data_IF_873659476835
#
_entry.id   IF_873659476835
#
_cell.length_a   1.000
_cell.length_b   1.000
_cell.length_c   1.000
_cell.angle_alpha   90.00
_cell.angle_beta   90.00
_cell.angle_gamma   90.00
#
_symmetry.space_group_name_H-M   'P 1'
#
loop_
_entity.id
_entity.type
_entity.pdbx_description
1 polymer ?
#
# COMPACT_ATOMS: atom_id res chain seq x y z
N UNK A 1 27.22 29.65 -4.05
CA UNK A 1 28.54 29.84 -4.71
C UNK A 1 27.47 30.60 -5.68
N UNK A 2 26.93 31.75 -5.90
CA UNK A 2 27.35 32.98 -6.50
C UNK A 2 27.56 32.64 -7.75
N UNK A 3 26.83 33.72 -8.60
CA UNK A 3 27.08 34.49 -9.92
C UNK A 3 26.64 34.52 -11.03
N UNK A 4 25.37 34.91 -11.25
CA UNK A 4 24.72 35.64 -12.64
C UNK A 4 24.58 37.05 -12.58
N UNK A 5 25.49 37.56 -12.87
CA UNK A 5 26.08 39.10 -13.60
C UNK A 5 24.97 39.87 -14.01
N UNK A 6 24.51 41.26 -13.90
CA UNK A 6 23.71 42.00 -14.55
C UNK A 6 24.95 42.25 -16.25
N UNK A 7 24.16 42.60 -17.04
CA UNK A 7 24.39 43.45 -18.28
C UNK A 7 23.19 44.38 -18.77
N UNK A 8 24.13 45.56 -18.30
CA UNK A 8 23.46 46.96 -18.54
C UNK A 8 23.96 47.09 -20.18
N UNK A 9 23.02 47.54 -20.93
CA UNK A 9 23.17 48.51 -21.95
C UNK A 9 22.36 49.57 -22.14
N UNK A 10 23.39 50.45 -21.77
CA UNK A 10 22.61 51.54 -22.62
C UNK A 10 22.59 52.09 -24.02
N UNK A 11 21.75 52.77 -24.45
CA UNK A 11 21.79 53.43 -25.77
C UNK A 11 21.06 54.66 -25.85
N UNK A 12 21.33 55.62 -25.69
CA UNK A 12 21.43 56.61 -25.60
C UNK A 12 20.39 57.70 -27.12
N UNK A 13 19.59 58.58 -27.03
CA UNK A 13 19.07 59.69 -28.02
C UNK A 13 18.88 58.90 -29.42
N UNK A 14 17.40 59.60 -30.04
CA UNK A 14 17.34 60.60 -30.83
C UNK A 14 15.96 60.77 -30.58
N UNK A 15 15.64 62.26 -30.59
CA UNK A 15 14.34 62.94 -30.26
C UNK A 15 13.62 62.95 -31.42
N UNK A 16 12.17 62.71 -31.18
CA UNK A 16 10.74 63.64 -32.05
C UNK A 16 10.28 64.21 -31.26
N UNK A 17 9.47 65.17 -31.62
CA UNK A 17 8.56 65.93 -30.50
C UNK A 17 7.38 65.47 -31.96
N UNK A 18 5.87 65.29 -31.46
CA UNK A 18 5.02 65.50 -31.85
C UNK A 18 3.86 64.19 -31.62
N UNK A 19 3.24 64.34 -30.06
CA UNK A 19 2.56 64.29 -30.01
C UNK A 19 2.26 64.20 -28.61
N UNK A 20 1.64 65.63 -28.31
CA UNK A 20 0.72 65.97 -27.23
C UNK A 20 -0.61 65.79 -27.28
N UNK A 21 -1.22 64.40 -26.76
CA UNK A 21 -2.59 64.52 -26.93
C UNK A 21 -2.94 63.60 -25.72
N UNK A 22 -3.71 64.14 -24.77
CA UNK A 22 -4.08 64.32 -23.35
C UNK A 22 -3.96 62.80 -22.64
N UNK A 23 -2.97 62.99 -21.42
CA UNK A 23 -2.62 62.04 -20.69
C UNK A 23 -4.13 62.41 -19.59
N UNK A 24 -4.82 60.97 -19.85
CA UNK A 24 -6.01 61.08 -19.17
C UNK A 24 -5.20 60.63 -17.68
N UNK A 25 -5.08 61.48 -16.48
CA UNK A 25 -4.75 61.08 -15.16
C UNK A 25 -5.32 59.83 -14.44
N UNK A 26 -4.23 59.05 -14.53
CA UNK A 26 -4.78 57.64 -13.84
C UNK A 26 -5.55 57.66 -12.47
N UNK A 27 -6.66 57.07 -12.12
CA UNK A 27 -7.05 57.45 -10.75
C UNK A 27 -6.15 57.20 -9.50
N UNK A 28 -6.18 58.11 -8.62
CA UNK A 28 -5.43 57.88 -7.67
C UNK A 28 -6.34 56.40 -6.70
N UNK A 29 -5.44 55.30 -6.75
CA UNK A 29 -6.07 54.23 -6.10
C UNK A 29 -6.01 54.62 -4.79
N UNK A 30 -7.29 54.99 -4.17
CA UNK A 30 -7.20 55.47 -2.77
C UNK A 30 -7.52 54.31 -1.77
N UNK A 31 -7.18 53.79 -1.30
CA UNK A 31 -6.95 52.72 -0.13
C UNK A 31 -8.15 52.90 0.73
N UNK A 32 -9.03 52.80 1.33
CA UNK A 32 -9.85 52.89 2.67
C UNK A 32 -9.62 52.18 3.25
N UNK A 33 -10.15 52.99 4.80
CA UNK A 33 -10.15 51.83 5.80
C UNK A 33 -11.29 51.47 6.42
N UNK A 34 -11.62 50.76 7.26
CA UNK A 34 -13.01 50.46 7.58
C UNK A 34 -13.01 51.23 8.93
N UNK A 35 -14.23 51.98 9.04
CA UNK A 35 -14.69 52.53 10.23
C UNK A 35 -15.85 51.76 11.22
N UNK A 36 -15.71 51.57 12.18
CA UNK A 36 -16.90 51.04 12.77
C UNK A 36 -18.11 51.47 12.74
N UNK A 37 -18.79 52.79 12.74
CA UNK A 37 -19.53 53.17 12.19
C UNK A 37 -20.17 52.71 11.07
N UNK A 38 -18.87 52.06 10.22
CA UNK A 38 -19.88 51.60 8.89
C UNK A 38 -20.96 50.13 9.16
N UNK A 39 -21.00 49.99 10.34
CA UNK A 39 -21.88 48.93 11.14
C UNK A 39 -23.49 49.55 10.76
N UNK A 40 -23.47 50.93 11.46
CA UNK A 40 -24.65 51.62 11.31
C UNK A 40 -25.25 51.54 10.50
N UNK A 41 -24.65 51.48 8.93
CA UNK A 41 -24.87 51.32 7.47
C UNK A 41 -25.09 49.92 6.87
N UNK A 42 -25.20 49.01 7.60
CA UNK A 42 -25.59 47.81 7.47
C UNK A 42 -24.07 46.88 7.04
N UNK A 43 -23.03 47.79 7.22
CA UNK A 43 -21.61 46.67 6.44
C UNK A 43 -20.34 46.46 7.49
N UNK A 44 -19.83 45.64 7.07
CA UNK A 44 -18.78 45.18 7.77
C UNK A 44 -17.92 44.64 7.12
N UNK A 45 -16.73 44.25 6.81
CA UNK A 45 -15.01 44.25 6.46
C UNK A 45 -15.11 42.70 6.51
N UNK A 46 -14.26 42.21 5.20
CA UNK A 46 -13.42 41.11 5.11
C UNK A 46 -11.99 41.61 4.03
N UNK A 47 -11.12 40.58 4.18
CA UNK A 47 -9.52 40.68 3.53
C UNK A 47 -8.52 41.67 4.68
N UNK A 48 -7.59 41.46 3.78
CA UNK A 48 -6.59 42.50 4.85
C UNK A 48 -6.85 43.80 5.55
N UNK A 49 -6.50 43.98 6.72
CA UNK A 49 -7.19 45.57 7.24
C UNK A 49 -6.05 46.57 6.78
N UNK A 50 -5.16 46.31 6.06
CA UNK A 50 -4.39 47.43 4.68
C UNK A 50 -5.27 48.20 3.88
N UNK A 51 -6.11 46.88 2.98
CA UNK A 51 -7.11 47.24 2.02
C UNK A 51 -8.23 46.25 2.26
N UNK A 52 -9.04 46.57 3.49
CA UNK A 52 -10.70 45.95 3.78
C UNK A 52 -11.13 46.06 2.79
N UNK A 53 -12.29 44.93 2.32
CA UNK A 53 -13.41 45.74 1.47
C UNK A 53 -14.35 45.30 2.39
N UNK A 54 -15.64 46.13 2.19
CA UNK A 54 -17.15 46.06 3.09
C UNK A 54 -17.92 44.85 2.77
N UNK A 55 -18.36 44.33 3.58
CA UNK A 55 -19.38 42.88 3.45
C UNK A 55 -20.96 42.90 4.17
N UNK A 56 -21.72 43.08 3.30
CA UNK A 56 -23.06 42.98 3.77
C UNK A 56 -23.34 41.34 4.55
N UNK A 57 -23.59 41.89 5.71
CA UNK A 57 -24.00 40.88 6.89
C UNK A 57 -25.24 40.02 6.36
N UNK A 58 -26.46 41.16 5.45
CA UNK A 58 -27.46 40.41 5.36
C UNK A 58 -27.34 39.55 3.65
N UNK A 59 -26.39 40.01 2.76
CA UNK A 59 -26.85 38.93 1.72
C UNK A 59 -25.05 38.52 1.59
N UNK A 60 -24.21 38.62 2.63
CA UNK A 60 -22.93 38.22 2.24
C UNK A 60 -21.99 38.91 1.19
N UNK A 61 -22.81 39.76 0.26
CA UNK A 61 -22.27 40.42 -1.06
C UNK A 61 -21.04 41.21 -0.25
N UNK A 62 -20.09 41.12 -1.03
CA UNK A 62 -18.74 41.91 -0.75
C UNK A 62 -18.64 43.00 -1.84
N UNK A 63 -18.39 44.28 -1.54
CA UNK A 63 -18.23 45.25 -2.38
C UNK A 63 -16.67 45.81 -2.67
N UNK A 64 -16.05 46.27 -3.72
CA UNK A 64 -14.75 46.80 -3.46
C UNK A 64 -14.63 48.03 -2.28
N UNK A 65 -13.01 48.10 -2.52
CA UNK A 65 -12.83 49.28 -0.74
C UNK A 65 -12.99 50.71 -1.50
N UNK A 66 -13.02 51.02 -2.87
CA UNK A 66 -13.81 52.11 -3.20
C UNK A 66 -15.19 52.34 -2.86
N UNK A 67 -15.53 51.62 -2.57
CA UNK A 67 -17.34 51.48 -1.96
C UNK A 67 -17.56 51.68 -0.68
N UNK A 68 -15.99 51.76 0.32
CA UNK A 68 -16.15 51.82 1.70
C UNK A 68 -16.54 53.81 1.86
N UNK A 69 -17.57 53.74 1.92
CA UNK A 69 -18.22 55.75 2.13
C UNK A 69 -19.42 54.92 2.15
N UNK A 70 -20.28 55.87 3.27
CA UNK A 70 -21.42 55.92 3.76
C UNK A 70 -22.70 56.30 2.83
N UNK A 71 -22.58 56.67 1.53
CA UNK A 71 -23.43 56.69 0.71
C UNK A 71 -23.64 55.81 0.06
N UNK A 72 -22.70 54.85 -0.44
CA UNK A 72 -22.60 53.80 -0.98
C UNK A 72 -23.44 52.56 -0.83
N UNK A 73 -22.60 52.67 0.74
CA UNK A 73 -23.17 51.58 1.80
C UNK A 73 -24.97 51.85 1.98
N UNK A 74 -24.92 52.88 2.26
CA UNK A 74 -26.60 52.85 2.35
C UNK A 74 -27.31 52.83 0.80
N UNK A 75 -26.73 53.12 0.21
CA UNK A 75 -27.77 53.03 -1.25
C UNK A 75 -27.53 51.39 -1.53
N UNK A 76 -26.60 50.15 -1.45
CA UNK A 76 -26.85 48.96 -1.19
C UNK A 76 -27.72 48.36 -0.50
N UNK A 77 -27.88 49.40 1.21
CA UNK A 77 -28.71 48.45 1.87
C UNK A 77 -30.54 48.93 1.79
N UNK A 78 -30.59 50.43 1.54
CA UNK A 78 -32.06 50.54 0.90
C UNK A 78 -32.26 50.07 -0.20
N UNK A 79 -31.42 49.85 -1.42
CA UNK A 79 -31.95 49.46 -2.34
C UNK A 79 -32.22 47.39 -2.66
N UNK A 80 -31.14 47.18 -1.78
CA UNK A 80 -31.18 45.83 -1.89
C UNK A 80 -31.80 44.88 -0.65
N UNK A 81 -31.93 45.46 0.59
CA UNK A 81 -32.39 45.29 1.68
C UNK A 81 -33.60 46.21 2.17
N UNK A 82 -34.27 46.27 1.41
CA UNK A 82 -35.61 47.60 2.10
C UNK A 82 -36.51 47.55 3.28
N UNK A 83 -36.29 46.08 3.46
CA UNK A 83 -36.78 45.76 4.68
C UNK A 83 -36.02 46.07 5.93
N UNK A 84 -34.58 45.93 5.76
CA UNK A 84 -34.02 45.76 7.19
C UNK A 84 -33.22 47.22 7.18
N UNK A 85 -33.60 48.33 6.34
CA UNK A 85 -32.83 49.22 6.62
C UNK A 85 -32.90 50.32 7.24
N UNK A 86 -33.92 50.09 8.09
CA UNK A 86 -34.13 50.87 9.13
C UNK A 86 -33.69 50.18 10.59
N UNK A 87 -33.33 48.96 10.56
CA UNK A 87 -33.29 48.44 11.69
C UNK A 87 -31.60 49.04 12.26
N UNK A 88 -31.15 49.02 13.91
CA UNK A 88 -30.59 49.84 14.41
C UNK A 88 -28.96 48.72 14.07
N UNK A 89 -28.12 49.26 15.24
CA UNK A 89 -26.48 48.94 14.92
C UNK A 89 -26.51 47.38 16.08
N UNK A 90 -27.39 46.90 16.83
CA UNK A 90 -27.79 46.06 17.62
C UNK A 90 -28.00 44.56 16.45
N UNK A 91 -29.05 45.12 15.87
CA UNK A 91 -29.63 44.18 14.50
C UNK A 91 -28.51 43.55 14.14
N UNK A 92 -27.55 44.37 13.17
CA UNK A 92 -26.38 44.37 12.40
C UNK A 92 -25.00 43.35 12.99
N UNK A 93 -25.18 44.03 14.48
CA UNK A 93 -24.09 43.31 15.26
C UNK A 93 -24.60 42.34 15.36
N UNK A 94 -25.60 41.63 15.76
CA UNK A 94 -25.95 40.34 15.49
C UNK A 94 -25.82 39.41 14.69
N UNK A 95 -26.15 39.76 13.40
CA UNK A 95 -25.41 39.18 11.91
C UNK A 95 -24.42 38.98 11.95
N UNK A 96 -23.54 40.02 12.38
CA UNK A 96 -21.85 40.04 12.22
C UNK A 96 -21.11 38.84 12.94
N UNK A 97 -22.29 38.58 14.41
CA UNK A 97 -21.29 38.02 15.40
C UNK A 97 -21.96 35.79 15.88
N UNK A 98 -23.29 36.30 14.42
CA UNK A 98 -23.50 34.86 14.06
C UNK A 98 -22.99 34.42 12.99
N UNK A 99 -22.88 35.06 12.23
CA UNK A 99 -21.77 34.72 11.16
C UNK A 99 -19.91 34.02 11.38
N UNK A 100 -19.37 35.23 11.72
CA UNK A 100 -18.31 34.35 13.00
C UNK A 100 -18.41 33.01 13.46
N UNK A 101 -19.52 32.87 14.06
CA UNK A 101 -19.98 31.57 15.38
C UNK A 101 -20.05 30.46 13.87
N UNK A 102 -20.59 30.75 12.69
CA UNK A 102 -20.80 29.88 11.68
C UNK A 102 -20.02 29.69 10.97
N UNK A 103 -18.49 30.30 10.83
CA UNK A 103 -17.48 29.97 10.00
C UNK A 103 -16.11 29.40 11.44
N UNK A 104 -16.74 29.66 12.31
CA UNK A 104 -15.90 29.11 13.74
C UNK A 104 -16.36 27.38 14.06
N UNK A 105 -17.76 27.00 13.70
CA UNK A 105 -18.53 25.93 13.57
C UNK A 105 -17.88 25.14 12.52
N UNK A 106 -18.11 25.66 11.12
CA UNK A 106 -17.39 24.75 9.90
C UNK A 106 -16.10 24.54 10.14
N UNK A 107 -15.23 25.56 10.91
CA UNK A 107 -13.41 25.70 10.46
C UNK A 107 -13.19 24.34 11.71
N UNK A 108 -13.86 24.10 13.01
CA UNK A 108 -14.04 23.58 13.84
C UNK A 108 -14.58 21.87 13.52
N UNK A 109 -15.71 21.40 12.97
CA UNK A 109 -15.67 20.56 11.95
C UNK A 109 -14.95 19.84 10.61
N UNK A 110 -14.46 20.88 10.13
CA UNK A 110 -13.54 20.48 9.00
C UNK A 110 -12.20 19.95 9.86
N UNK A 111 -11.65 20.41 10.79
CA UNK A 111 -10.60 19.73 11.36
C UNK A 111 -10.60 19.06 12.08
N UNK A 112 -11.88 18.46 12.58
CA UNK A 112 -12.53 17.33 13.78
C UNK A 112 -12.80 15.91 12.17
N UNK A 113 -13.16 16.19 11.33
CA UNK A 113 -13.35 15.47 10.15
C UNK A 113 -12.02 15.27 9.77
N UNK A 114 -10.79 16.14 9.61
CA UNK A 114 -9.45 15.38 9.00
C UNK A 114 -8.42 14.61 10.38
N UNK A 115 -8.71 15.18 11.26
CA UNK A 115 -8.75 13.94 12.69
C UNK A 115 -9.21 12.26 12.39
N UNK A 116 -10.48 12.52 11.99
CA UNK A 116 -11.66 11.53 11.84
C UNK A 116 -11.08 10.75 10.41
N UNK A 117 -10.49 11.62 9.32
CA UNK A 117 -10.22 11.09 8.30
C UNK A 117 -8.54 10.39 8.39
N UNK A 118 -7.59 10.89 9.26
CA UNK A 118 -6.29 10.44 9.37
C UNK A 118 -6.44 9.03 9.90
N UNK A 119 -7.75 9.28 11.33
CA UNK A 119 -7.68 8.19 11.98
C UNK A 119 -8.01 6.51 10.68
N UNK A 120 -8.84 7.04 9.77
CA UNK A 120 -9.67 6.01 8.97
C UNK A 120 -8.37 5.53 8.16
N UNK A 121 -7.39 6.53 7.76
CA UNK A 121 -6.14 5.54 6.80
C UNK A 121 -5.18 5.01 7.88
N UNK A 122 -5.32 5.38 8.91
CA UNK A 122 -4.35 4.41 10.06
C UNK A 122 -4.92 2.84 9.95
N UNK A 123 -6.24 2.88 10.58
CA UNK A 123 -6.87 2.21 10.78
C UNK A 123 -6.96 0.75 8.95
N UNK A 124 -7.15 1.78 8.35
CA UNK A 124 -6.75 0.77 6.88
C UNK A 124 -5.49 0.42 6.79
N UNK A 125 -4.65 0.89 7.04
CA UNK A 125 -3.08 0.45 6.88
C UNK A 125 -3.15 -0.69 8.05
N UNK A 126 -3.21 -0.24 9.32
CA UNK A 126 -2.83 -1.87 10.33
C UNK A 126 -3.90 -3.16 9.64
N UNK A 127 -5.08 -2.79 9.25
CA UNK A 127 -5.35 -4.02 8.91
C UNK A 127 -5.38 -4.89 7.76
N UNK A 128 -4.86 -4.34 6.66
CA UNK A 128 -3.68 -4.89 5.41
C UNK A 128 -2.72 -5.41 5.91
N UNK A 129 -1.28 -4.62 6.87
CA UNK A 129 -0.49 -5.30 7.49
C UNK A 129 -0.62 -6.37 8.90
N UNK A 130 -1.89 -6.35 9.08
CA UNK A 130 -2.44 -7.38 10.01
C UNK A 130 -3.41 -8.62 8.60
N UNK A 131 -3.43 -8.25 7.56
CA UNK A 131 -4.33 -9.56 6.81
C UNK A 131 -5.60 -9.21 7.20
N UNK A 132 -6.57 -8.35 7.92
CA UNK A 132 -7.75 -8.97 8.31
C UNK A 132 -9.13 -8.24 7.26
N UNK A 133 -9.72 -9.10 7.24
CA UNK A 133 -11.12 -7.99 6.47
C UNK A 133 -11.35 -6.89 6.74
N UNK A 134 -11.70 -6.15 5.45
CA UNK A 134 -12.16 -4.86 5.48
C UNK A 134 -13.59 -4.66 6.30
N UNK A 135 -14.49 -5.00 6.75
CA UNK A 135 -15.34 -5.22 7.46
C UNK A 135 -15.26 -4.93 9.10
N UNK A 136 -13.84 -5.29 9.43
CA UNK A 136 -13.85 -5.68 10.77
C UNK A 136 -13.20 -4.65 11.83
N UNK A 137 -13.17 -2.90 10.74
CA UNK A 137 -12.73 -1.68 11.91
C UNK A 137 -14.97 -1.68 12.42
N UNK A 138 -15.66 -2.03 11.34
CA UNK A 138 -17.09 -0.98 11.10
C UNK A 138 -17.53 -2.35 12.34
N UNK A 139 -17.53 -3.45 12.34
CA UNK A 139 -18.24 -4.83 13.46
C UNK A 139 -17.65 -4.85 14.55
N UNK A 140 -16.10 -4.33 14.94
CA UNK A 140 -15.36 -5.15 15.89
C UNK A 140 -14.70 -3.84 16.32
N UNK A 141 -13.79 -3.13 15.56
CA UNK A 141 -12.97 -2.42 16.08
C UNK A 141 -13.05 -0.58 16.40
N UNK A 142 -14.17 -0.27 16.03
CA UNK A 142 -14.68 1.22 16.62
C UNK A 142 -15.88 0.50 17.80
N UNK A 143 -16.61 -0.33 17.64
CA UNK A 143 -17.63 -0.68 18.96
C UNK A 143 -16.54 -0.77 20.28
N UNK A 144 -15.51 -1.18 19.99
CA UNK A 144 -14.39 -2.20 20.56
C UNK A 144 -13.82 -0.89 21.42
N UNK A 145 -13.32 -0.26 20.52
CA UNK A 145 -12.40 1.19 21.28
C UNK A 145 -14.17 2.51 21.33
N UNK A 146 -14.86 2.17 21.41
CA UNK A 146 -16.05 3.40 21.63
C UNK A 146 -15.97 2.74 22.83
N UNK A 147 -16.11 1.33 23.62
CA UNK A 147 -16.48 1.21 24.67
C UNK A 147 -15.38 0.93 26.10
N UNK A 148 -14.33 1.47 25.54
CA UNK A 148 -12.96 1.67 26.25
C UNK A 148 -12.69 2.72 26.45
N UNK A 149 -13.01 3.72 25.53
CA UNK A 149 -13.00 5.71 25.76
C UNK A 149 -14.17 5.51 26.59
N UNK A 150 -15.52 5.23 26.24
CA UNK A 150 -16.58 5.81 26.93
C UNK A 150 -15.96 5.37 28.54
N UNK A 151 -15.47 3.96 28.83
CA UNK A 151 -15.47 3.67 30.94
C UNK A 151 -14.23 4.64 31.09
N UNK A 152 -12.75 4.67 29.33
CA UNK A 152 -11.92 4.65 30.70
C UNK A 152 -11.27 6.20 30.58
N UNK A 153 -11.77 7.08 29.85
CA UNK A 153 -11.83 8.82 29.82
C UNK A 153 -13.14 9.43 30.03
N UNK A 154 -13.85 9.31 28.73
CA UNK A 154 -15.27 10.13 28.92
C UNK A 154 -16.68 9.56 27.76
N UNK A 155 -17.99 9.97 28.07
CA UNK A 155 -18.84 10.31 26.89
C UNK A 155 -18.53 10.94 25.78
N UNK A 156 -18.13 11.95 25.94
CA UNK A 156 -17.87 13.04 24.65
C UNK A 156 -16.61 12.35 23.98
N UNK A 157 -15.57 12.03 24.90
CA UNK A 157 -14.30 11.47 23.97
C UNK A 157 -14.85 10.43 23.08
N UNK A 158 -16.01 9.16 23.63
CA UNK A 158 -16.40 8.43 22.57
C UNK A 158 -17.15 8.40 21.56
N UNK A 159 -17.74 9.77 21.87
CA UNK A 159 -18.47 10.24 20.59
C UNK A 159 -17.42 10.23 19.58
N UNK A 160 -16.38 11.05 19.42
CA UNK A 160 -15.26 11.30 18.65
C UNK A 160 -14.91 9.85 17.85
N UNK A 161 -14.94 9.13 18.69
CA UNK A 161 -14.75 8.10 17.84
C UNK A 161 -15.71 7.27 16.59
N UNK A 162 -17.01 7.67 17.05
CA UNK A 162 -17.82 7.44 16.12
C UNK A 162 -18.20 7.95 15.05
N UNK A 163 -17.09 8.98 14.83
CA UNK A 163 -17.37 10.32 13.75
C UNK A 163 -16.09 10.10 12.83
N UNK A 164 -15.17 8.59 12.94
CA UNK A 164 -13.82 7.65 12.00
C UNK A 164 -15.23 7.34 11.18
N UNK A 165 -15.25 7.47 9.51
CA UNK A 165 -15.55 6.98 8.69
C UNK A 165 -14.80 5.36 8.38
N UNK A 166 -15.54 4.24 9.00
CA UNK A 166 -14.49 3.05 8.94
C UNK A 166 -15.65 1.79 8.19
N UNK A 167 -17.01 2.14 7.64
CA UNK A 167 -17.30 1.51 6.60
C UNK A 167 -16.48 0.38 5.79
N UNK A 168 -16.84 -0.69 5.72
CA UNK A 168 -15.88 -1.64 4.26
C UNK A 168 -15.44 -0.97 3.43
N UNK A 169 -16.34 0.04 2.43
CA UNK A 169 -16.76 0.36 1.58
C UNK A 169 -15.33 1.43 1.47
N UNK A 170 -15.42 2.34 2.91
CA UNK A 170 -14.32 3.63 2.72
C UNK A 170 -13.55 3.09 3.09
N UNK A 171 -13.10 1.94 3.76
CA UNK A 171 -11.99 1.09 4.22
C UNK A 171 -11.37 0.96 3.00
N UNK A 172 -11.83 0.05 1.86
CA UNK A 172 -11.46 -0.60 0.75
C UNK A 172 -11.00 0.92 -0.21
N UNK A 173 -11.64 2.00 0.07
CA UNK A 173 -11.01 3.29 -0.88
C UNK A 173 -9.90 3.23 0.13
N UNK A 174 -9.53 3.45 1.56
CA UNK A 174 -8.28 3.93 1.83
C UNK A 174 -7.15 3.24 1.56
N UNK A 175 -7.18 2.13 1.74
CA UNK A 175 -6.38 0.69 0.92
C UNK A 175 -6.48 0.98 -0.21
N UNK A 176 -6.79 1.42 -1.62
CA UNK A 176 -6.48 1.95 -2.82
C UNK A 176 -5.69 3.11 -2.88
N UNK A 177 -6.29 4.33 -2.39
CA UNK A 177 -6.25 5.24 -1.67
C UNK A 177 -4.64 5.19 -1.71
N UNK A 178 -4.02 4.54 -0.45
CA UNK A 178 -2.69 4.15 -0.08
C UNK A 178 -1.24 3.33 -1.11
N UNK A 179 -2.39 2.06 -1.70
CA UNK A 179 -1.80 1.70 -2.69
C UNK A 179 -1.52 2.37 -3.77
N UNK A 180 -2.08 3.06 -4.63
CA UNK A 180 -2.00 3.87 -5.44
C UNK A 180 -0.95 5.09 -5.31
N UNK A 181 -0.67 6.01 -3.94
CA UNK A 181 0.33 6.29 -2.82
C UNK A 181 2.02 5.52 -3.24
N UNK A 182 1.81 4.47 -2.99
CA UNK A 182 3.18 3.59 -2.67
C UNK A 182 3.25 3.40 -4.59
N UNK A 183 2.66 3.16 -4.98
CA UNK A 183 2.61 2.41 -6.36
C UNK A 183 3.08 3.94 -6.78
N UNK A 184 2.61 5.09 -7.57
CA UNK A 184 2.94 6.06 -7.48
C UNK A 184 4.56 6.45 -7.39
N UNK A 185 4.93 6.39 -6.02
CA UNK A 185 5.91 6.63 -5.42
C UNK A 185 6.98 5.80 -6.18
N UNK A 186 6.87 4.22 -6.37
CA UNK A 186 7.56 3.40 -6.75
C UNK A 186 7.81 3.81 -8.45
N UNK A 187 6.86 3.90 -9.09
CA UNK A 187 6.96 4.28 -10.46
C UNK A 187 7.82 5.62 -10.68
N UNK A 188 7.78 6.95 -9.92
CA UNK A 188 9.04 7.66 -9.78
C UNK A 188 10.27 7.55 -9.11
N UNK A 189 10.40 6.80 -8.13
CA UNK A 189 11.60 6.40 -7.97
C UNK A 189 12.34 5.06 -8.83
N UNK A 190 11.36 4.38 -9.82
CA UNK A 190 12.07 3.74 -10.62
C UNK A 190 12.46 4.49 -11.95
N UNK A 191 12.13 5.45 -12.14
CA UNK A 191 12.35 6.82 -13.64
C UNK A 191 13.59 7.07 -13.19
N UNK A 192 13.94 7.35 -11.82
CA UNK A 192 14.87 8.25 -11.31
C UNK A 192 16.08 7.42 -11.39
N UNK A 193 16.07 6.35 -10.79
CA UNK A 193 17.27 5.42 -10.99
C UNK A 193 17.88 4.95 -12.72
N UNK A 194 16.75 4.67 -13.38
CA UNK A 194 17.00 5.05 -14.67
C UNK A 194 17.17 3.42 -15.36
N UNK A 195 17.53 2.42 -14.11
CA UNK A 195 17.99 0.86 -14.24
C UNK A 195 16.94 0.20 -13.35
N UNK A 196 16.64 -0.81 -14.14
CA UNK A 196 16.02 -2.13 -12.85
C UNK A 196 15.86 -3.06 -13.57
N UNK A 197 16.03 -4.13 -12.60
CA UNK A 197 15.68 -5.63 -12.72
C UNK A 197 14.12 -6.01 -12.42
N UNK A 198 14.00 -7.00 -13.04
CA UNK A 198 12.62 -7.79 -12.77
C UNK A 198 12.56 -9.03 -12.58
N UNK A 199 12.04 -9.40 -11.40
CA UNK A 199 11.59 -10.88 -10.92
C UNK A 199 9.82 -10.82 -11.45
N UNK A 200 9.43 -11.86 -12.27
CA UNK A 200 7.90 -11.78 -12.66
C UNK A 200 7.69 -13.59 -12.34
N UNK A 201 6.73 -13.89 -12.25
CA UNK A 201 6.39 -15.52 -11.46
C UNK A 201 4.60 -15.35 -11.55
N UNK A 202 3.99 -16.03 -12.26
CA UNK A 202 2.36 -16.81 -12.14
C UNK A 202 2.56 -17.42 -11.18
N UNK A 203 0.31 -16.83 -10.20
CA UNK A 203 0.40 -17.36 -9.30
C UNK A 203 -1.25 -17.76 -9.51
N UNK A 204 -1.99 -18.56 -9.52
CA UNK A 204 -3.06 -18.97 -9.44
C UNK A 204 -3.75 -18.65 -7.88
N UNK A 205 -4.55 -17.75 -7.71
CA UNK A 205 -5.44 -17.51 -6.54
C UNK A 205 -6.52 -19.06 -6.25
N UNK A 206 -7.18 -18.74 -5.27
CA UNK A 206 -7.90 -19.37 -4.45
C UNK A 206 -8.98 -19.79 -5.25
N UNK A 207 -9.41 -18.87 -5.77
CA UNK A 207 -10.58 -18.80 -6.94
C UNK A 207 -10.67 -19.50 -8.20
N UNK A 208 -9.28 -19.56 -8.84
CA UNK A 208 -8.79 -20.39 -9.93
C UNK A 208 -8.17 -18.94 -11.15
N UNK A 209 -8.42 -17.81 -10.52
CA UNK A 209 -7.75 -16.87 -11.82
C UNK A 209 -6.31 -17.27 -11.39
N UNK A 210 -5.73 -17.03 -12.52
CA UNK A 210 -4.30 -16.69 -13.01
C UNK A 210 -4.03 -15.49 -12.57
N UNK A 211 -3.06 -15.23 -11.92
CA UNK A 211 -2.51 -13.29 -11.60
C UNK A 211 -0.70 -13.40 -12.18
N UNK A 212 -0.22 -12.67 -12.40
CA UNK A 212 1.23 -11.89 -12.79
C UNK A 212 1.56 -11.44 -11.35
N UNK A 213 2.75 -11.81 -10.93
CA UNK A 213 2.90 -11.05 -9.98
C UNK A 213 4.33 -10.96 -10.35
N UNK A 214 4.80 -9.70 -9.91
CA UNK A 214 5.99 -8.77 -10.39
C UNK A 214 6.70 -8.16 -8.98
N UNK A 215 8.07 -8.12 -8.86
CA UNK A 215 9.03 -7.25 -8.21
C UNK A 215 10.22 -6.91 -8.80
N UNK A 216 10.44 -5.64 -8.30
CA UNK A 216 11.30 -5.21 -8.70
C UNK A 216 12.87 -4.77 -8.00
N UNK A 217 13.66 -4.93 -8.39
CA UNK A 217 15.10 -4.12 -7.72
C UNK A 217 15.87 -3.05 -8.42
N UNK A 218 16.05 -2.06 -7.56
CA UNK A 218 16.78 -0.86 -8.32
C UNK A 218 17.36 0.17 -7.24
N UNK A 219 17.75 1.42 -7.65
CA UNK A 219 18.99 2.03 -7.17
C UNK A 219 18.42 3.28 -6.62
N UNK A 220 17.70 3.46 -5.51
CA UNK A 220 17.63 4.74 -4.79
C UNK A 220 18.91 5.18 -3.94
N UNK A 221 19.17 6.33 -4.52
CA UNK A 221 20.53 6.63 -4.14
C UNK A 221 21.56 5.80 -4.02
N UNK A 222 22.11 5.82 -3.10
CA UNK A 222 23.31 4.40 -3.39
C UNK A 222 22.76 3.07 -2.74
N UNK A 223 21.69 2.86 -2.33
CA UNK A 223 20.95 1.55 -1.94
C UNK A 223 20.26 0.74 -3.01
N UNK A 224 20.42 -0.32 -3.09
CA UNK A 224 20.29 -1.04 -3.66
C UNK A 224 18.70 -1.66 -2.92
N UNK A 225 17.51 -1.04 -3.32
CA UNK A 225 16.00 -1.67 -3.06
C UNK A 225 15.21 -2.09 -3.95
N UNK A 226 14.42 -3.54 -3.10
CA UNK A 226 13.67 -4.27 -3.73
C UNK A 226 12.04 -4.34 -3.33
N UNK A 227 11.24 -3.95 -4.36
CA UNK A 227 9.76 -3.62 -4.14
C UNK A 227 9.09 -4.13 -4.60
N UNK A 228 7.50 -4.72 -4.53
CA UNK A 228 6.73 -5.44 -4.96
C UNK A 228 6.02 -4.19 -5.88
N UNK A 229 6.05 -4.55 -7.39
CA UNK A 229 5.50 -3.79 -8.47
C UNK A 229 4.51 -3.53 -9.24
N UNK A 230 3.84 -4.76 -9.04
CA UNK A 230 2.23 -5.45 -9.45
C UNK A 230 1.94 -6.48 -9.16
N UNK A 231 0.71 -6.74 -8.92
CA UNK A 231 -0.06 -8.37 -9.30
C UNK A 231 -1.21 -8.00 -10.62
N UNK A 232 -1.24 -8.56 -11.39
CA UNK A 232 -1.96 -8.40 -12.39
C UNK A 232 -2.92 -9.67 -13.10
N UNK A 233 -3.83 -9.48 -13.27
CA UNK A 233 -5.40 -10.66 -13.52
C UNK A 233 -4.42 -10.80 -15.21
N UNK A 234 -4.21 -12.73 -15.25
CA UNK A 234 -4.37 -12.97 -16.80
C UNK A 234 -5.56 -13.88 -17.29
N UNK A 235 -5.99 -12.71 -18.10
CA UNK A 235 -7.61 -13.13 -18.07
C UNK A 235 -8.04 -14.08 -18.76
N UNK A 236 -7.43 -14.86 -19.59
CA UNK A 236 -7.31 -16.37 -20.55
C UNK A 236 -6.70 -17.19 -20.35
N UNK A 237 -4.98 -16.99 -21.15
CA UNK A 237 -4.66 -18.16 -21.24
C UNK A 237 -2.67 -17.24 -20.46
N UNK A 238 -2.01 -18.03 -19.89
CA UNK A 238 -0.83 -17.94 -19.46
C UNK A 238 0.26 -18.34 -20.52
N UNK A 239 -0.06 -17.61 -21.57
CA UNK A 239 1.16 -17.82 -22.45
C UNK A 239 2.43 -16.40 -21.72
N UNK A 240 3.25 -16.79 -22.97
CA UNK A 240 4.53 -16.00 -22.93
C UNK A 240 4.32 -15.08 -23.94
N UNK A 241 3.06 -14.84 -24.95
CA UNK A 241 2.91 -13.33 -25.60
C UNK A 241 1.72 -12.36 -24.84
N UNK A 242 0.54 -13.44 -23.40
CA UNK A 242 -0.29 -13.10 -22.75
C UNK A 242 0.77 -12.54 -21.59
N UNK A 243 1.31 -12.92 -21.03
CA UNK A 243 2.51 -12.27 -20.07
C UNK A 243 3.44 -11.28 -20.89
N UNK A 244 3.88 -11.04 -21.59
CA UNK A 244 4.24 -10.06 -22.12
C UNK A 244 3.23 -8.94 -22.80
N UNK A 245 2.07 -9.00 -22.93
CA UNK A 245 1.24 -7.79 -22.83
C UNK A 245 0.67 -7.16 -22.20
N UNK A 246 0.88 -7.95 -21.19
CA UNK A 246 0.15 -7.41 -19.66
C UNK A 246 1.37 -6.25 -19.36
N UNK A 247 2.75 -7.22 -19.18
CA UNK A 247 3.81 -6.39 -18.84
C UNK A 247 3.76 -4.93 -19.33
N UNK A 248 3.89 -5.30 -20.87
CA UNK A 248 4.18 -4.46 -21.82
C UNK A 248 3.21 -3.17 -21.83
N UNK A 249 1.74 -3.34 -21.83
CA UNK A 249 0.75 -2.43 -21.44
C UNK A 249 1.13 -1.65 -20.12
N UNK A 250 1.20 -2.67 -19.00
CA UNK A 250 1.46 -2.14 -17.48
C UNK A 250 2.60 -0.78 -17.85
N UNK A 251 3.93 -1.00 -18.74
CA UNK A 251 5.05 -0.48 -18.95
C UNK A 251 4.44 0.85 -19.55
N UNK A 252 3.77 0.46 -20.37
CA UNK A 252 3.76 2.21 -21.42
C UNK A 252 2.53 3.09 -20.36
N UNK A 253 1.68 2.24 -19.62
CA UNK A 253 0.89 3.57 -19.17
C UNK A 253 1.59 4.28 -18.05
N UNK A 254 2.78 3.07 -17.10
CA UNK A 254 3.36 4.33 -16.29
C UNK A 254 4.89 4.75 -16.99
N UNK A 255 4.53 4.67 -18.57
CA UNK A 255 6.20 5.80 -19.13
C UNK A 255 7.40 4.73 -18.78
N UNK A 256 7.59 3.25 -18.20
CA UNK A 256 8.46 2.54 -18.07
C UNK A 256 9.14 1.94 -19.28
N UNK A 257 10.54 2.29 -19.74
CA UNK A 257 10.97 1.77 -20.67
C UNK A 257 12.16 0.40 -20.45
N UNK A 258 11.92 -0.49 -21.36
CA UNK A 258 12.29 -2.00 -21.25
C UNK A 258 13.85 -1.73 -21.33
N UNK A 259 14.38 -0.92 -22.11
CA UNK A 259 16.08 -0.44 -22.64
C UNK A 259 16.22 0.13 -20.80
N UNK A 260 15.56 0.28 -19.88
CA UNK A 260 16.10 0.39 -18.44
C UNK A 260 15.88 -0.88 -18.07
N UNK A 261 15.56 -2.15 -18.21
CA UNK A 261 15.53 -3.11 -17.55
C UNK A 261 16.56 -4.21 -17.78
N UNK A 262 17.40 -4.43 -16.97
CA UNK A 262 18.62 -4.83 -17.60
C UNK A 262 18.93 -6.01 -16.58
N UNK A 263 17.76 -6.86 -16.24
CA UNK A 263 17.54 -7.90 -15.97
C UNK A 263 16.34 -8.49 -15.80
N UNK A 264 16.00 -9.80 -16.01
CA UNK A 264 14.33 -10.42 -15.89
C UNK A 264 15.01 -11.74 -15.06
N UNK A 265 14.17 -11.73 -14.44
CA UNK A 265 14.51 -13.00 -13.62
C UNK A 265 12.83 -14.22 -13.14
N UNK A 266 12.83 -15.22 -13.50
CA UNK A 266 12.17 -16.02 -13.83
C UNK A 266 11.85 -17.56 -13.56
N UNK A 267 10.80 -18.08 -13.78
CA UNK A 267 11.11 -19.64 -13.76
C UNK A 267 11.24 -20.31 -14.54
N UNK A 268 11.30 -21.41 -14.98
CA UNK A 268 11.79 -22.18 -16.09
C UNK A 268 10.23 -22.45 -16.82
N UNK A 269 9.25 -22.23 -16.89
CA UNK A 269 8.07 -22.79 -17.63
C UNK A 269 8.29 -22.44 -18.91
N UNK A 270 7.52 -23.16 -19.84
CA UNK A 270 7.53 -22.69 -21.20
C UNK A 270 7.21 -21.38 -21.86
N UNK A 271 6.02 -21.07 -20.61
CA UNK A 271 5.60 -19.87 -20.89
C UNK A 271 6.63 -18.51 -20.84
N UNK A 272 7.79 -18.87 -19.75
CA UNK A 272 8.85 -17.61 -19.27
C UNK A 272 9.74 -17.91 -20.40
N UNK A 273 10.30 -19.35 -20.57
CA UNK A 273 11.30 -19.30 -21.23
C UNK A 273 11.27 -20.25 -22.72
N UNK A 274 10.48 -20.21 -23.33
CA UNK A 274 10.20 -20.41 -24.99
C UNK A 274 11.02 -19.94 -25.56
N UNK A 275 11.66 -20.70 -26.82
CA UNK A 275 12.42 -19.68 -27.52
C UNK A 275 12.09 -18.59 -28.62
N UNK A 276 10.81 -18.73 -28.80
CA UNK A 276 10.27 -17.88 -30.09
C UNK A 276 9.31 -16.58 -29.45
N UNK A 277 7.99 -17.96 -28.34
CA UNK A 277 7.11 -17.09 -27.81
C UNK A 277 7.16 -17.08 -26.41
N UNK A 278 8.15 -17.49 -25.78
CA UNK A 278 8.31 -17.28 -24.47
C UNK A 278 8.55 -15.81 -23.95
N UNK A 279 8.21 -15.40 -22.38
CA UNK A 279 7.96 -13.88 -21.72
C UNK A 279 9.20 -13.58 -22.34
N UNK A 280 10.73 -14.31 -22.05
CA UNK A 280 11.56 -13.29 -21.73
C UNK A 280 12.41 -13.77 -23.02
N UNK A 281 11.81 -14.07 -24.12
CA UNK A 281 12.03 -13.97 -25.80
C UNK A 281 11.52 -12.60 -26.28
N UNK A 282 10.43 -12.59 -25.68
CA UNK A 282 9.36 -11.07 -26.17
C UNK A 282 9.91 -9.45 -25.58
N UNK A 283 10.37 -10.15 -24.32
CA UNK A 283 11.47 -9.22 -23.91
C UNK A 283 12.71 -8.56 -24.68
N UNK A 284 13.43 -9.84 -24.35
CA UNK A 284 14.40 -10.03 -25.98
C UNK A 284 14.35 -9.33 -26.99
N UNK A 285 13.34 -9.18 -27.45
CA UNK A 285 12.91 -8.66 -28.75
C UNK A 285 12.83 -7.00 -28.45
N UNK A 286 12.72 -6.52 -27.62
CA UNK A 286 12.56 -5.08 -27.05
C UNK A 286 13.53 -4.32 -26.81
N UNK A 287 14.60 -5.66 -25.83
CA UNK A 287 15.83 -5.23 -25.28
C UNK A 287 17.08 -6.35 -25.32
N UNK A 288 17.52 -6.32 -26.30
CA UNK A 288 18.69 -7.50 -26.75
C UNK A 288 19.84 -7.99 -25.67
N UNK A 289 20.03 -6.49 -24.56
CA UNK A 289 21.14 -6.77 -23.91
C UNK A 289 20.67 -7.09 -22.13
N UNK A 290 19.23 -7.08 -22.38
CA UNK A 290 18.60 -7.68 -21.03
C UNK A 290 19.08 -9.47 -20.30
N UNK A 291 19.78 -9.27 -19.38
CA UNK A 291 20.04 -10.11 -18.95
C UNK A 291 19.41 -11.02 -18.28
N UNK A 292 19.04 -12.80 -18.53
CA UNK A 292 17.85 -13.61 -18.42
C UNK A 292 18.74 -14.44 -17.24
N UNK A 293 18.03 -14.40 -16.32
CA UNK A 293 18.25 -15.16 -14.94
C UNK A 293 16.71 -16.13 -14.38
N UNK A 294 17.57 -17.50 -14.27
CA UNK A 294 16.09 -18.19 -13.53
C UNK A 294 16.16 -18.24 -11.93
N UNK A 295 15.50 -18.66 -11.52
CA UNK A 295 15.23 -18.14 -10.50
C UNK A 295 15.25 -19.39 -9.23
N UNK A 296 16.26 -18.46 -8.59
CA UNK A 296 16.69 -19.56 -7.45
C UNK A 296 16.20 -20.57 -6.83
N UNK A 297 14.94 -20.07 -6.29
CA UNK A 297 13.98 -20.73 -5.21
C UNK A 297 13.23 -22.40 -6.75
N UNK A 298 12.93 -21.35 -7.42
CA UNK A 298 12.41 -22.94 -8.68
C UNK A 298 13.65 -23.70 -9.44
N UNK A 299 14.93 -23.02 -9.44
CA UNK A 299 15.76 -24.31 -9.65
C UNK A 299 15.71 -25.63 -8.32
N UNK A 300 15.85 -24.65 -6.90
CA UNK A 300 16.13 -25.91 -6.12
C UNK A 300 14.51 -26.45 -5.60
N UNK A 301 13.73 -25.87 -6.29
CA UNK A 301 12.65 -26.76 -6.42
C UNK A 301 12.50 -28.19 -7.57
N UNK A 302 13.59 -27.61 -8.13
CA UNK A 302 13.02 -28.54 -9.62
C UNK A 302 14.49 -29.81 -9.38
N UNK A 303 15.48 -29.22 -8.72
CA UNK A 303 16.28 -30.40 -8.47
C UNK A 303 15.94 -30.83 -6.73
N UNK A 304 14.96 -30.93 -6.25
CA UNK A 304 14.12 -31.56 -5.02
C UNK A 304 13.30 -32.99 -6.08
N UNK A 305 12.61 -32.34 -7.13
CA UNK A 305 11.79 -33.58 -8.06
C UNK A 305 12.50 -34.27 -8.86
N UNK A 306 14.10 -34.49 -8.98
CA UNK A 306 14.85 -35.27 -9.37
C UNK A 306 15.48 -36.05 -8.52
N UNK A 307 15.14 -36.18 -6.91
CA UNK A 307 15.39 -37.14 -5.91
C UNK A 307 14.17 -38.23 -6.05
N UNK A 308 14.72 -39.63 -5.96
CA UNK A 308 13.86 -40.92 -6.12
C UNK A 308 12.80 -40.83 -5.27
N UNK A 309 11.69 -40.64 -5.83
CA UNK A 309 10.44 -40.61 -4.48
C UNK A 309 10.09 -41.31 -3.85
N UNK A 310 10.54 -42.85 -4.20
CA UNK A 310 10.18 -43.94 -2.95
C UNK A 310 10.10 -43.75 -1.58
N UNK A 311 11.11 -43.37 -0.86
CA UNK A 311 10.99 -43.28 0.48
C UNK A 311 10.28 -41.82 0.72
N UNK A 312 10.01 -40.95 0.20
CA UNK A 312 9.21 -39.91 0.54
C UNK A 312 7.50 -40.31 0.26
N UNK A 313 6.96 -41.26 -0.47
CA UNK A 313 5.74 -41.98 -0.60
C UNK A 313 6.17 -42.76 0.64
N UNK A 314 6.57 -43.93 0.81
CA UNK A 314 6.41 -44.63 2.03
C UNK A 314 6.29 -43.80 3.23
N UNK A 315 6.97 -42.86 3.30
CA UNK A 315 6.74 -41.78 4.72
C UNK A 315 5.92 -41.22 4.75
N UNK A 316 4.97 -40.87 3.05
CA UNK A 316 4.26 -40.09 3.38
C UNK A 316 3.15 -41.20 3.77
N UNK A 317 2.69 -42.24 3.62
CA UNK A 317 2.29 -43.39 3.95
C UNK A 317 1.78 -43.35 5.58
N UNK A 318 3.32 -43.24 5.52
CA UNK A 318 3.66 -43.72 7.76
C UNK A 318 2.86 -42.50 8.39
N UNK A 319 3.53 -41.33 7.58
CA UNK A 319 2.83 -40.03 8.29
C UNK A 319 1.04 -39.89 8.28
N UNK A 320 0.36 -40.14 7.32
CA UNK A 320 -0.69 -39.74 7.00
C UNK A 320 -1.07 -41.15 7.83
N UNK A 321 -0.98 -42.49 8.04
CA UNK A 321 -1.31 -43.55 8.95
C UNK A 321 -1.16 -42.94 10.48
N UNK A 322 -0.25 -42.42 10.78
CA UNK A 322 -0.37 -41.58 12.35
C UNK A 322 -1.46 -40.77 12.61
N UNK A 323 -1.14 -39.66 11.27
CA UNK A 323 -1.48 -38.21 11.76
C UNK A 323 -3.08 -38.45 11.32
N UNK A 324 -3.42 -39.18 10.32
CA UNK A 324 -5.04 -38.94 9.91
C UNK A 324 -5.84 -39.48 10.60
N UNK A 325 -5.45 -40.36 11.83
CA UNK A 325 -6.49 -41.24 12.61
C UNK A 325 -6.30 -40.28 13.95
N UNK A 326 -7.28 -40.06 14.40
CA UNK A 326 -7.06 -39.12 15.74
C UNK A 326 -6.65 -40.12 16.63
N UNK A 327 -7.40 -41.22 16.71
CA UNK A 327 -6.72 -42.07 17.86
C UNK A 327 -4.87 -42.49 17.57
N UNK A 328 -4.54 -42.83 16.60
CA UNK A 328 -3.04 -43.16 16.11
C UNK A 328 -2.24 -41.95 16.86
N UNK A 329 -2.61 -41.09 16.54
CA UNK A 329 -1.85 -39.48 16.81
C UNK A 329 -1.75 -39.08 18.32
N UNK A 330 -2.93 -39.34 19.07
CA UNK A 330 -3.18 -39.09 20.12
C UNK A 330 -2.28 -40.90 20.59
N UNK A 331 -2.30 -41.79 20.29
CA UNK A 331 -1.61 -43.10 21.12
C UNK A 331 -0.03 -42.90 20.84
N UNK A 332 0.09 -42.33 19.48
CA UNK A 332 1.87 -41.82 19.20
C UNK A 332 1.99 -40.60 20.34
N UNK A 333 1.52 -40.04 20.47
CA UNK A 333 1.90 -38.66 21.57
C UNK A 333 2.09 -39.16 22.69
N UNK A 334 1.35 -39.83 23.35
CA UNK A 334 1.55 -40.51 24.64
C UNK A 334 2.81 -41.37 24.34
N UNK A 335 3.45 -42.48 23.41
CA UNK A 335 4.70 -42.95 23.61
C UNK A 335 5.69 -42.01 23.25
N UNK A 336 5.89 -40.96 22.40
CA UNK A 336 6.99 -40.21 22.49
C UNK A 336 7.19 -39.08 23.73
N UNK A 337 6.00 -39.21 23.95
CA UNK A 337 5.81 -38.60 25.59
C UNK A 337 6.34 -39.54 26.88
N UNK A 338 6.29 -41.15 26.69
CA UNK A 338 6.66 -41.75 27.61
C UNK A 338 8.06 -41.98 27.47
N UNK A 339 8.57 -41.92 26.18
CA UNK A 339 10.18 -42.36 25.62
C UNK A 339 11.08 -40.99 26.08
N UNK A 340 10.36 -39.78 26.22
CA UNK A 340 11.28 -38.64 26.50
C UNK A 340 11.48 -38.15 25.57
N UNK A 341 10.88 -38.35 24.15
CA UNK A 341 11.11 -37.42 22.99
C UNK A 341 11.06 -35.55 22.81
N UNK A 342 11.97 -35.36 22.39
CA UNK A 342 11.83 -33.55 22.62
C UNK A 342 10.39 -33.20 22.01
N UNK A 343 10.14 -34.09 21.05
CA UNK A 343 8.42 -33.58 20.22
C UNK A 343 7.84 -34.99 20.26
N UNK A 344 6.68 -34.22 20.58
CA UNK A 344 5.57 -35.33 20.59
C UNK A 344 4.72 -35.92 19.24
N UNK A 345 4.87 -35.46 18.15
CA UNK A 345 4.08 -35.43 16.58
C UNK A 345 4.75 -35.33 15.59
N UNK A 346 4.70 -36.29 14.37
CA UNK A 346 5.09 -35.89 13.47
C UNK A 346 4.11 -34.30 12.79
N UNK A 347 5.37 -33.79 11.64
CA UNK A 347 4.56 -32.99 10.98
C UNK A 347 3.32 -33.31 9.52
N UNK A 348 2.70 -33.03 9.25
CA UNK A 348 2.08 -33.75 7.67
C UNK A 348 2.57 -32.43 6.71
N UNK A 349 2.73 -33.72 5.94
CA UNK A 349 3.34 -33.41 4.73
C UNK A 349 2.07 -32.83 3.63
N UNK A 350 2.36 -31.54 3.50
CA UNK A 350 1.86 -30.65 2.59
C UNK A 350 2.63 -30.56 1.06
N UNK A 351 1.87 -31.39 -0.10
CA UNK A 351 2.89 -31.57 -1.31
C UNK A 351 2.73 -30.44 -2.21
N UNK A 352 2.35 -29.34 -1.29
CA UNK A 352 2.65 -27.86 -2.09
C UNK A 352 3.80 -26.98 -1.77
N UNK A 353 4.51 -27.32 -0.47
CA UNK A 353 5.56 -26.66 -0.33
C UNK A 353 6.75 -27.11 0.04
N UNK A 354 8.19 -26.59 -0.70
CA UNK A 354 9.01 -28.13 -0.50
C UNK A 354 9.87 -27.78 0.90
N UNK A 355 9.59 -26.81 1.27
CA UNK A 355 10.19 -26.06 2.57
C UNK A 355 9.41 -26.99 4.15
N UNK A 356 8.09 -27.31 3.57
CA UNK A 356 7.91 -28.58 4.55
C UNK A 356 8.11 -29.90 4.55
N UNK A 357 8.68 -30.23 3.02
CA UNK A 357 9.50 -31.62 3.19
C UNK A 357 10.89 -31.94 3.87
N UNK A 358 11.54 -30.93 4.29
CA UNK A 358 12.29 -31.07 5.08
C UNK A 358 12.21 -30.79 6.37
N UNK A 359 11.42 -30.32 7.23
CA UNK A 359 11.08 -29.95 8.55
C UNK A 359 10.28 -31.24 8.51
N UNK A 360 9.82 -32.24 7.35
CA UNK A 360 9.03 -33.48 7.78
C UNK A 360 9.85 -34.52 7.94
N UNK A 361 11.31 -34.30 7.23
CA UNK A 361 12.09 -35.35 7.09
C UNK A 361 13.13 -35.40 8.58
N UNK A 362 13.28 -33.79 8.75
CA UNK A 362 14.04 -33.98 10.09
C UNK A 362 13.23 -34.77 11.30
N UNK A 363 11.84 -34.40 11.41
CA UNK A 363 11.21 -34.93 12.47
C UNK A 363 10.97 -36.35 12.44
N UNK A 364 10.76 -37.04 11.37
CA UNK A 364 10.55 -38.32 11.51
C UNK A 364 11.88 -38.83 11.62
N UNK A 365 13.07 -38.66 10.92
CA UNK A 365 14.24 -39.03 11.86
C UNK A 365 14.48 -39.08 13.14
N UNK A 366 14.46 -37.43 13.57
CA UNK A 366 14.11 -37.64 15.19
C UNK A 366 13.60 -38.47 16.02
N UNK A 367 12.48 -38.87 15.67
CA UNK A 367 11.24 -39.70 15.99
C UNK A 367 11.52 -41.06 15.56
N UNK A 368 12.62 -41.75 14.87
CA UNK A 368 12.31 -42.66 14.48
C UNK A 368 12.30 -43.93 15.20
N UNK A 369 12.62 -44.03 16.31
CA UNK A 369 12.84 -44.92 17.49
C UNK A 369 11.00 -45.08 17.75
N UNK A 370 10.68 -44.38 18.24
CA UNK A 370 9.08 -43.73 18.45
C UNK A 370 8.22 -44.23 17.52
N UNK A 371 8.58 -44.12 16.11
CA UNK A 371 8.05 -44.66 15.09
C UNK A 371 7.88 -45.77 14.48
N UNK A 372 9.41 -46.37 15.11
CA UNK A 372 9.45 -47.68 15.02
C UNK A 372 8.35 -48.97 15.93
N UNK A 373 8.70 -48.23 17.20
CA UNK A 373 7.90 -49.17 18.37
C UNK A 373 6.30 -48.96 17.86
N UNK A 374 6.15 -47.34 17.24
CA UNK A 374 4.50 -47.54 17.00
C UNK A 374 4.19 -48.22 16.49
N UNK A 375 4.43 -48.62 14.87
CA UNK A 375 4.46 -48.94 14.30
C UNK A 375 4.23 -50.32 14.11
N UNK A 376 5.29 -51.01 15.07
CA UNK A 376 5.35 -52.65 15.26
C UNK A 376 4.29 -52.87 16.54
N UNK A 377 4.14 -51.96 17.46
CA UNK A 377 2.92 -51.98 18.38
C UNK A 377 1.59 -52.10 17.72
N UNK A 378 1.30 -51.79 16.31
CA UNK A 378 0.01 -51.45 15.98
C UNK A 378 0.16 -52.28 14.44
N UNK A 379 1.25 -53.68 14.61
CA UNK A 379 0.80 -54.73 13.69
C UNK A 379 1.26 -54.33 11.86
N UNK A 380 1.94 -53.43 11.85
CA UNK A 380 2.01 -52.05 10.78
C UNK A 380 3.36 -52.85 10.24
N UNK A 381 3.21 -53.40 8.70
CA UNK A 381 4.54 -54.08 7.75
C UNK A 381 5.15 -52.67 7.27
N UNK A 382 5.42 -51.85 7.86
CA UNK A 382 6.41 -50.61 7.56
C UNK A 382 7.59 -50.52 8.71
N UNK A 383 6.96 -51.08 9.98
CA UNK A 383 7.89 -51.18 11.26
C UNK A 383 9.44 -52.02 10.60
N UNK A 384 9.50 -52.75 9.38
CA UNK A 384 10.58 -53.57 9.68
C UNK A 384 11.68 -52.30 8.49
N UNK A 385 11.54 -51.45 7.90
CA UNK A 385 12.00 -50.78 7.17
C UNK A 385 13.27 -49.82 8.05
N UNK A 386 12.50 -49.45 9.33
CA UNK A 386 13.54 -48.97 10.44
C UNK A 386 14.53 -49.79 11.15
N UNK A 387 14.05 -50.81 10.61
CA UNK A 387 15.57 -51.72 11.05
C UNK A 387 16.52 -51.94 9.90
N UNK A 388 16.50 -51.37 8.98
CA UNK A 388 17.71 -51.74 7.54
C UNK A 388 18.29 -50.29 8.13
N UNK A 389 19.34 -50.50 7.85
CA UNK A 389 20.68 -49.72 8.18
C UNK A 389 20.81 -48.97 6.36
N UNK A 390 20.32 -49.32 5.67
CA UNK A 390 20.63 -49.34 4.39
C UNK A 390 19.35 -47.76 4.17
N UNK A 391 18.20 -48.38 4.48
CA UNK A 391 17.35 -47.45 4.60
C UNK A 391 17.23 -46.32 5.54
N UNK A 392 17.31 -46.50 6.78
CA UNK A 392 17.92 -45.35 7.37
C UNK A 392 19.02 -44.03 7.18
N UNK A 393 19.99 -44.67 6.56
CA UNK A 393 21.29 -44.18 5.76
C UNK A 393 20.11 -43.31 4.91
N UNK A 394 19.67 -43.93 3.68
CA UNK A 394 18.95 -42.60 2.79
C UNK A 394 18.23 -42.03 3.67
N UNK A 395 17.47 -42.40 4.45
CA UNK A 395 17.13 -41.23 5.62
C UNK A 395 17.36 -40.31 5.93
N UNK A 396 18.43 -40.49 6.59
CA UNK A 396 19.42 -39.68 7.33
C UNK A 396 20.10 -38.67 5.80
N UNK A 397 20.67 -39.27 4.85
CA UNK A 397 21.42 -38.29 3.89
C UNK A 397 20.47 -37.81 3.43
N UNK A 398 19.18 -38.55 3.04
CA UNK A 398 17.88 -36.63 2.57
C UNK A 398 17.67 -36.21 3.50
N UNK A 399 17.67 -36.08 4.61
CA UNK A 399 16.86 -35.12 5.99
C UNK A 399 18.32 -34.13 6.05
N UNK A 400 19.53 -34.46 5.72
CA UNK A 400 20.80 -33.56 5.52
C UNK A 400 21.03 -32.74 4.64
N UNK A 401 20.43 -33.02 3.74
CA UNK A 401 20.53 -32.51 2.37
C UNK A 401 19.20 -31.27 2.36
N UNK A 402 18.07 -31.99 2.65
CA UNK A 402 16.98 -30.84 3.36
C UNK A 402 17.27 -29.63 3.74
N UNK A 403 18.01 -30.34 5.31
CA UNK A 403 18.32 -28.88 5.97
C UNK A 403 19.29 -28.25 5.82
N UNK A 404 20.49 -28.39 4.50
CA UNK A 404 20.70 -27.52 3.97
C UNK A 404 20.20 -26.46 3.24
N UNK A 405 19.63 -27.07 2.29
CA UNK A 405 18.95 -26.59 1.46
C UNK A 405 17.50 -25.32 1.92
N UNK A 406 16.80 -26.07 3.12
CA UNK A 406 16.03 -24.71 3.70
C UNK A 406 16.92 -23.90 4.59
N UNK A 407 18.13 -24.07 4.77
CA UNK A 407 19.00 -22.85 5.48
C UNK A 407 19.30 -21.87 4.33
N UNK A 408 19.69 -22.53 3.41
CA UNK A 408 19.88 -21.26 2.31
C UNK A 408 19.08 -20.82 1.88
N UNK A 409 17.65 -21.37 1.40
CA UNK A 409 16.24 -21.10 1.17
C UNK A 409 16.19 -19.74 2.21
N UNK A 410 15.99 -20.16 3.55
CA UNK A 410 16.07 -19.13 4.23
C UNK A 410 16.58 -18.18 4.55
N UNK A 411 18.08 -18.21 4.34
CA UNK A 411 19.12 -17.26 4.02
C UNK A 411 18.92 -16.22 2.57
N UNK A 412 18.85 -16.80 1.47
CA UNK A 412 18.35 -16.43 0.26
C UNK A 412 16.83 -15.17 0.23
N UNK A 413 15.88 -15.66 1.57
CA UNK A 413 14.84 -14.94 1.70
C UNK A 413 14.91 -14.10 3.11
N UNK A 414 15.63 -14.26 3.70
CA UNK A 414 16.05 -12.94 4.99
C UNK A 414 17.21 -12.03 4.34
N UNK A 415 17.47 -12.00 2.72
CA UNK A 415 18.62 -10.95 1.92
C UNK A 415 17.75 -10.54 1.04
N UNK A 416 16.04 -10.53 0.89
CA UNK A 416 15.76 -10.36 0.26
C UNK A 416 14.11 -9.75 1.35
N UNK A 417 13.89 -8.69 1.59
CA UNK A 417 12.90 -8.20 2.26
C UNK A 417 11.48 -8.88 1.23
N UNK A 418 10.70 -9.85 1.74
CA UNK A 418 9.48 -9.78 1.53
C UNK A 418 8.40 -9.17 2.12
N UNK A 419 7.50 -8.51 1.68
CA UNK A 419 6.61 -8.06 2.40
C UNK A 419 5.61 -8.61 2.37
#
# INVERSE_FOLDING_TARGET
MDKFIKRSVSLSDEINEEEKESMKKKPKIVHRKYDEIYINYGFTYCGDESCPTPKCPVCGETLGNNSMVPSKLIRHLTTKHPSVAQKDKTYFQRLKDQSKEQVNLMSSSFKTSEKAQKASYVVANMLVKAKKPQSLPETVVLPVCKEIVKIMISQEAAKEIEKIPASAKTISRRINDISNDIKSTLIENLRFSGVFALQVDESTDISGHANLISNVRYIDGCELKEDFLFCLPLPNHTTGEEIFKVTDEFFNEHNLEWHNCISVCSDSAAAMTGKVKGFIAKVSEKNPNVQKQHCFLHREALMMKSLPEDLLRVLQEIINYIKSRPLNSRLFNALCQEMGADHQSLLFHTGVRWLSRGNVLSRIYELKNETEMFLQSQGSDYAHLFKKEEWLAKLAYRTDIFAHLNELSKKCKAEIPIF
#
